data_IF_080624969961
#
_entry.id   IF_080624969961
#
_cell.length_a   1.000
_cell.length_b   1.000
_cell.length_c   1.000
_cell.angle_alpha   90.00
_cell.angle_beta   90.00
_cell.angle_gamma   90.00
#
_symmetry.space_group_name_H-M   'P 1'
#
loop_
_entity.id
_entity.type
_entity.pdbx_description
1 polymer ?
#
# COMPACT_ATOMS: atom_id res chain seq x y z
N UNK A 1 7.53 -20.74 62.85
CA UNK A 1 6.22 -21.51 61.53
C UNK A 1 5.83 -20.97 61.27
N UNK A 2 6.18 -20.26 59.92
CA UNK A 2 6.60 -19.31 58.84
C UNK A 2 5.83 -19.80 57.62
N UNK A 3 4.59 -19.47 57.50
CA UNK A 3 4.10 -19.27 56.02
C UNK A 3 4.72 -18.90 54.94
N UNK A 4 5.26 -19.05 54.00
CA UNK A 4 5.71 -18.47 53.01
C UNK A 4 4.39 -18.92 51.99
N UNK A 5 4.24 -17.81 50.98
CA UNK A 5 3.44 -17.26 49.97
C UNK A 5 4.23 -16.99 49.12
N UNK A 6 4.29 -18.10 48.52
CA UNK A 6 5.25 -17.58 47.18
C UNK A 6 3.98 -17.18 46.00
N UNK A 7 4.69 -16.08 45.42
CA UNK A 7 3.96 -15.34 43.81
C UNK A 7 3.09 -16.22 43.16
N UNK A 8 1.87 -16.66 42.39
CA UNK A 8 2.22 -16.75 41.11
C UNK A 8 2.42 -15.97 40.05
N UNK A 9 3.55 -15.42 39.23
CA UNK A 9 4.02 -14.93 38.27
C UNK A 9 3.65 -15.53 36.84
N UNK A 10 2.94 -15.28 36.52
CA UNK A 10 2.38 -14.95 34.64
C UNK A 10 3.53 -16.25 34.37
N UNK A 11 2.84 -17.35 34.24
CA UNK A 11 3.00 -18.41 32.56
C UNK A 11 2.07 -17.51 31.06
N UNK A 12 3.16 -16.70 31.11
CA UNK A 12 2.96 -16.54 29.61
C UNK A 12 3.84 -17.52 28.75
N UNK A 13 2.86 -17.45 27.82
CA UNK A 13 2.36 -19.02 26.80
C UNK A 13 3.91 -18.73 26.33
N UNK A 14 4.95 -19.56 26.38
CA UNK A 14 5.79 -19.59 25.07
C UNK A 14 5.36 -20.07 23.88
N UNK A 15 4.76 -19.50 22.93
CA UNK A 15 4.46 -20.23 21.38
C UNK A 15 5.82 -20.21 21.18
N UNK A 16 6.38 -21.55 20.89
CA UNK A 16 7.74 -21.87 20.05
C UNK A 16 7.10 -21.30 19.04
N UNK A 17 7.84 -20.57 18.28
CA UNK A 17 8.34 -20.03 16.84
C UNK A 17 9.00 -21.25 16.27
N UNK A 18 8.46 -22.03 15.43
CA UNK A 18 8.84 -23.29 14.48
C UNK A 18 10.34 -22.70 14.34
N UNK A 19 11.62 -22.93 14.78
CA UNK A 19 12.86 -22.52 13.79
C UNK A 19 12.99 -23.62 12.88
N UNK A 20 11.79 -24.09 11.90
CA UNK A 20 12.37 -24.44 10.92
C UNK A 20 13.42 -23.77 9.71
N UNK A 21 14.93 -23.97 9.28
CA UNK A 21 14.84 -23.27 8.40
C UNK A 21 14.39 -22.81 7.06
N UNK A 22 13.50 -22.15 7.23
CA UNK A 22 12.90 -21.52 6.00
C UNK A 22 13.96 -21.06 5.34
N UNK A 23 14.11 -21.84 3.59
CA UNK A 23 14.83 -21.09 2.44
C UNK A 23 13.91 -19.55 2.13
N UNK A 24 14.56 -18.63 2.35
CA UNK A 24 13.70 -17.06 3.01
C UNK A 24 13.60 -16.86 1.44
N UNK A 25 12.69 -16.92 -0.07
CA UNK A 25 12.60 -16.25 -1.34
C UNK A 25 12.91 -14.90 -1.37
N UNK A 26 13.63 -14.24 -2.20
CA UNK A 26 13.64 -13.04 -1.79
C UNK A 26 12.94 -12.19 -2.06
N UNK A 27 11.89 -12.38 -2.47
CA UNK A 27 10.22 -12.23 -2.43
C UNK A 27 10.29 -11.82 -0.60
N UNK A 28 10.19 -12.72 0.06
CA UNK A 28 9.87 -13.12 1.49
C UNK A 28 11.32 -12.02 1.95
N UNK A 29 12.31 -11.92 1.55
CA UNK A 29 13.38 -11.32 2.50
C UNK A 29 13.11 -9.86 1.78
N UNK A 30 13.15 -9.17 0.87
CA UNK A 30 12.78 -8.02 0.34
C UNK A 30 11.77 -7.23 1.26
N UNK A 31 10.33 -8.37 1.22
CA UNK A 31 9.18 -7.82 2.35
C UNK A 31 9.50 -8.21 3.76
N UNK A 32 10.32 -8.71 4.16
CA UNK A 32 10.72 -8.69 5.91
C UNK A 32 11.90 -7.17 6.08
N UNK A 33 12.75 -6.91 5.10
CA UNK A 33 13.61 -5.76 4.91
C UNK A 33 12.88 -4.65 4.93
N UNK A 34 11.76 -4.36 3.75
CA UNK A 34 10.87 -3.38 4.18
C UNK A 34 10.39 -3.35 5.13
N UNK A 35 9.70 -3.89 6.33
CA UNK A 35 9.32 -4.17 7.21
C UNK A 35 10.26 -4.08 8.65
N UNK A 36 11.38 -4.58 8.27
CA UNK A 36 12.85 -4.72 9.41
C UNK A 36 14.23 -3.90 9.09
N UNK A 37 14.35 -3.02 8.84
CA UNK A 37 15.64 -2.35 8.09
C UNK A 37 17.09 -2.95 8.91
N UNK A 38 17.37 -4.72 8.39
CA UNK A 38 18.67 -4.97 9.02
C UNK A 38 18.87 -5.97 8.68
N UNK A 39 18.16 -7.00 7.80
CA UNK A 39 18.83 -8.54 7.28
C UNK A 39 19.04 -8.70 6.44
N UNK A 40 20.12 -8.86 5.82
CA UNK A 40 20.03 -9.26 4.21
C UNK A 40 20.02 -10.97 4.59
N UNK A 41 19.61 -10.97 2.91
CA UNK A 41 19.32 -12.34 2.77
C UNK A 41 20.87 -12.94 2.43
N UNK A 42 20.34 -14.32 2.23
CA UNK A 42 21.69 -15.38 1.88
C UNK A 42 21.16 -15.67 0.23
N UNK A 43 22.23 -15.88 -0.50
CA UNK A 43 22.42 -15.85 -2.09
C UNK A 43 21.51 -17.35 -2.49
N UNK A 44 20.24 -17.10 -2.95
CA UNK A 44 19.63 -18.60 -3.68
C UNK A 44 19.55 -18.85 -4.55
N UNK A 45 20.60 -19.45 -5.23
CA UNK A 45 21.31 -19.77 -6.60
C UNK A 45 19.48 -20.97 -7.17
N UNK A 46 18.54 -21.51 -6.31
CA UNK A 46 17.86 -22.12 -7.14
C UNK A 46 16.46 -21.54 -6.44
N UNK A 47 15.94 -20.94 -6.79
CA UNK A 47 14.38 -20.23 -6.53
C UNK A 47 13.40 -20.96 -7.27
N UNK A 48 12.49 -21.62 -6.73
CA UNK A 48 11.27 -22.62 -7.37
C UNK A 48 10.24 -21.05 -7.65
N UNK A 49 9.67 -20.71 -8.54
CA UNK A 49 8.17 -20.03 -8.13
C UNK A 49 7.47 -20.40 -7.51
N UNK A 50 7.03 -19.88 -6.10
CA UNK A 50 5.33 -20.14 -5.45
C UNK A 50 4.39 -19.82 -6.33
N UNK A 51 3.67 -21.18 -5.79
CA UNK A 51 2.53 -21.66 -6.11
C UNK A 51 1.54 -20.45 -7.21
N UNK A 52 1.57 -19.36 -6.19
CA UNK A 52 0.76 -18.60 -7.21
C UNK A 52 1.35 -17.69 -8.24
N UNK A 53 2.04 -17.80 -8.75
CA UNK A 53 3.03 -17.19 -9.39
C UNK A 53 2.57 -17.31 -10.83
N UNK A 54 2.29 -16.54 -11.56
CA UNK A 54 1.80 -16.76 -13.21
C UNK A 54 3.10 -16.17 -14.08
N UNK A 55 3.62 -17.02 -14.44
CA UNK A 55 4.15 -16.30 -15.42
C UNK A 55 4.00 -15.67 -16.53
N UNK A 56 2.77 -16.17 -17.42
CA UNK A 56 2.97 -16.16 -18.55
C UNK A 56 1.47 -15.00 -19.33
N UNK A 57 1.49 -14.07 -17.82
CA UNK A 57 1.08 -12.59 -18.46
C UNK A 57 2.28 -11.29 -18.14
N UNK A 58 1.54 -10.29 -18.65
CA UNK A 58 1.85 -9.29 -18.03
C UNK A 58 1.60 -8.23 -17.32
N UNK A 59 2.17 -7.33 -16.50
CA UNK A 59 1.70 -6.50 -16.03
C UNK A 59 0.17 -5.71 -16.22
N UNK A 60 0.10 -5.52 -17.41
CA UNK A 60 -1.20 -4.68 -18.34
C UNK A 60 -2.20 -5.97 -18.31
N UNK A 61 -2.39 -7.15 -18.63
CA UNK A 61 -2.70 -8.10 -18.87
C UNK A 61 -3.81 -8.79 -17.76
N UNK A 62 -2.57 -8.48 -16.51
CA UNK A 62 -3.52 -8.76 -14.96
C UNK A 62 -4.21 -7.96 -14.45
N UNK A 63 -3.71 -6.26 -15.05
CA UNK A 63 -4.55 -5.32 -14.92
C UNK A 63 -5.88 -5.53 -15.39
N UNK A 64 -6.16 -5.59 -16.44
CA UNK A 64 -7.07 -5.78 -17.30
C UNK A 64 -8.54 -6.86 -16.65
N UNK A 65 -7.69 -7.98 -16.41
CA UNK A 65 -8.36 -9.06 -15.82
C UNK A 65 -8.72 -8.54 -14.39
N UNK A 66 -8.03 -7.55 -13.54
CA UNK A 66 -8.59 -7.06 -12.58
C UNK A 66 -9.69 -5.77 -12.76
N UNK A 67 -10.13 -5.72 -14.05
CA UNK A 67 -11.37 -4.97 -13.72
C UNK A 67 -12.59 -5.24 -14.57
N UNK A 68 -12.05 -6.90 -15.07
CA UNK A 68 -13.20 -7.62 -15.87
C UNK A 68 -14.34 -8.10 -13.96
N UNK A 69 -15.57 -7.42 -14.48
CA UNK A 69 -16.15 -8.10 -13.09
C UNK A 69 -16.68 -9.60 -12.93
N UNK A 70 -16.44 -9.89 -14.24
CA UNK A 70 -16.81 -11.62 -14.10
C UNK A 70 -15.74 -12.36 -13.89
N UNK A 71 -14.52 -11.56 -13.37
CA UNK A 71 -13.30 -12.38 -13.15
C UNK A 71 -13.03 -12.27 -11.82
N UNK A 72 -12.61 -13.95 -11.03
CA UNK A 72 -12.48 -14.05 -9.50
C UNK A 72 -11.03 -13.26 -9.14
N UNK A 73 -11.17 -12.68 -7.77
CA UNK A 73 -10.13 -11.70 -7.49
C UNK A 73 -10.14 -12.72 -6.28
N UNK A 74 -8.56 -13.66 -6.68
CA UNK A 74 -8.23 -14.12 -6.24
C UNK A 74 -6.88 -13.73 -5.38
N UNK A 75 -5.89 -14.12 -4.08
CA UNK A 75 -5.22 -14.16 -3.83
C UNK A 75 -4.04 -14.28 -4.45
N UNK A 76 -3.58 -15.02 -5.43
CA UNK A 76 -2.75 -15.30 -6.33
C UNK A 76 -2.78 -14.05 -7.05
N UNK A 77 -4.17 -13.75 -7.65
CA UNK A 77 -4.34 -12.63 -8.37
C UNK A 77 -3.52 -11.25 -8.16
N UNK A 78 -3.36 -11.32 -6.80
CA UNK A 78 -3.26 -9.95 -5.57
C UNK A 78 -2.19 -9.88 -6.01
N UNK A 79 -1.40 -10.75 -5.77
CA UNK A 79 0.15 -11.29 -5.42
C UNK A 79 0.74 -10.96 -6.59
N UNK A 80 0.52 -11.97 -7.65
CA UNK A 80 0.83 -11.08 -9.12
C UNK A 80 0.95 -9.71 -9.81
N UNK A 81 -0.38 -9.26 -9.29
CA UNK A 81 -0.45 -7.85 -9.80
C UNK A 81 0.42 -7.07 -9.14
N UNK A 82 0.33 -7.58 -7.33
CA UNK A 82 2.37 -6.05 -6.89
C UNK A 82 3.45 -6.75 -6.78
N UNK A 83 3.47 -7.99 -7.15
CA UNK A 83 5.49 -8.17 -7.07
C UNK A 83 5.66 -8.04 -8.96
N UNK A 84 4.56 -7.97 -10.05
CA UNK A 84 4.85 -7.68 -11.05
C UNK A 84 4.60 -5.65 -11.11
N UNK A 85 3.93 -5.35 -10.52
CA UNK A 85 4.03 -3.72 -10.17
C UNK A 85 5.13 -3.49 -9.76
N UNK A 86 5.64 -3.94 -8.77
CA UNK A 86 7.07 -3.95 -8.34
C UNK A 86 8.10 -3.69 -9.65
N UNK A 87 8.07 -4.90 -10.00
CA UNK A 87 9.32 -5.20 -11.47
C UNK A 87 8.61 -3.94 -12.36
N UNK A 88 7.64 -3.91 -12.37
CA UNK A 88 7.57 -2.61 -14.16
C UNK A 88 7.75 -1.12 -12.93
N UNK A 89 7.07 -1.34 -11.72
CA UNK A 89 8.37 0.55 -10.85
C UNK A 89 9.67 0.49 -11.80
N UNK A 90 10.42 -0.50 -11.77
CA UNK A 90 11.92 -0.38 -11.78
C UNK A 90 12.51 -0.50 -12.81
N UNK A 91 11.69 -0.97 -13.94
CA UNK A 91 11.69 -1.12 -15.48
C UNK A 91 10.42 -1.44 -16.02
N UNK A 92 10.38 -0.42 -16.99
CA UNK A 92 9.58 0.07 -17.91
C UNK A 92 9.39 -1.29 -19.15
N UNK A 93 10.10 -2.04 -19.14
CA UNK A 93 10.07 -3.21 -19.91
C UNK A 93 8.96 -4.31 -19.54
N UNK A 94 8.96 -4.34 -17.84
CA UNK A 94 8.56 -5.53 -17.45
C UNK A 94 6.80 -5.28 -17.22
N UNK A 95 6.13 -4.23 -17.91
CA UNK A 95 5.20 -3.22 -17.70
C UNK A 95 4.27 -4.38 -18.65
N UNK A 96 4.70 -4.86 -19.43
CA UNK A 96 4.00 -4.96 -21.18
C UNK A 96 4.58 -6.17 -21.42
N UNK A 97 5.22 -6.76 -20.83
CA UNK A 97 5.31 -8.84 -21.13
C UNK A 97 5.27 -9.51 -19.76
N UNK A 98 4.99 -10.87 -20.46
CA UNK A 98 5.40 -11.91 -19.34
C UNK A 98 6.82 -11.59 -18.62
N UNK A 99 6.82 -12.02 -17.34
CA UNK A 99 8.10 -11.52 -16.79
C UNK A 99 8.36 -13.30 -16.02
N UNK A 100 9.19 -13.90 -16.77
CA UNK A 100 9.67 -15.18 -15.64
C UNK A 100 10.03 -14.58 -14.49
N UNK A 101 9.84 -15.98 -13.37
CA UNK A 101 10.04 -15.87 -12.10
C UNK A 101 11.60 -15.77 -11.51
N UNK A 102 12.50 -16.19 -12.65
CA UNK A 102 14.14 -15.84 -11.83
C UNK A 102 14.72 -14.40 -12.28
N UNK A 103 13.87 -14.04 -13.08
CA UNK A 103 13.72 -12.49 -13.61
C UNK A 103 12.90 -11.71 -12.61
N UNK A 104 12.23 -12.02 -12.00
CA UNK A 104 10.98 -11.24 -10.43
C UNK A 104 12.17 -11.98 -9.61
N UNK A 105 12.70 -12.66 -9.33
CA UNK A 105 13.19 -12.93 -8.25
C UNK A 105 15.02 -11.92 -8.77
N UNK A 106 15.21 -11.98 -9.22
CA UNK A 106 16.59 -11.36 -9.48
C UNK A 106 16.19 -10.10 -9.35
N UNK A 107 15.31 -9.17 -9.43
CA UNK A 107 14.91 -7.79 -9.42
C UNK A 107 14.48 -7.51 -7.90
N UNK A 108 14.02 -8.41 -7.42
CA UNK A 108 14.02 -8.57 -5.51
C UNK A 108 15.03 -8.53 -4.85
N UNK A 109 15.81 -9.37 -5.31
CA UNK A 109 17.60 -9.74 -5.00
C UNK A 109 18.23 -8.45 -4.75
N UNK A 110 18.25 -8.06 -6.22
CA UNK A 110 18.71 -7.00 -6.73
C UNK A 110 18.15 -5.25 -5.52
N UNK A 111 16.86 -5.53 -5.34
CA UNK A 111 16.01 -4.19 -4.29
C UNK A 111 16.86 -4.68 -2.92
N UNK A 112 16.65 -5.94 -2.41
CA UNK A 112 17.71 -6.10 -1.16
C UNK A 112 18.82 -5.91 -0.59
N UNK A 113 19.63 -5.83 -2.06
CA UNK A 113 21.15 -4.90 -1.25
C UNK A 113 21.64 -3.45 -2.30
N UNK A 114 20.30 -3.05 -2.61
CA UNK A 114 20.40 -1.96 -3.50
C UNK A 114 21.13 -0.85 -2.72
N UNK A 115 20.98 -0.96 -1.25
CA UNK A 115 21.70 0.01 -0.39
C UNK A 115 23.40 -0.37 -0.09
N UNK A 116 24.08 -1.34 -1.30
CA UNK A 116 25.25 -1.36 -0.65
C UNK A 116 26.34 -0.93 -1.76
N UNK A 117 26.93 -1.40 -1.99
CA UNK A 117 28.31 -1.12 -2.75
C UNK A 117 27.80 -1.91 -4.19
N UNK A 118 27.55 -1.51 -5.39
CA UNK A 118 27.52 -2.65 -6.93
C UNK A 118 28.41 -3.80 -6.36
N UNK A 119 27.95 -4.87 -7.14
CA UNK A 119 28.41 -5.59 -7.67
C UNK A 119 28.86 -5.97 -8.63
N UNK A 120 30.50 -6.58 -8.89
CA UNK A 120 30.55 -6.44 -10.82
C UNK A 120 29.48 -7.25 -11.53
N UNK A 121 28.63 -7.81 -11.38
CA UNK A 121 27.27 -7.97 -12.03
C UNK A 121 26.29 -7.04 -11.97
N UNK A 122 26.45 -6.52 -11.23
CA UNK A 122 24.80 -5.46 -11.21
C UNK A 122 24.40 -4.55 -12.51
N UNK A 123 23.57 -4.64 -12.68
CA UNK A 123 23.29 -3.25 -13.88
C UNK A 123 23.08 -2.24 -13.20
N UNK A 124 24.43 -1.04 -13.14
CA UNK A 124 24.44 0.34 -12.66
C UNK A 124 23.06 1.12 -12.65
N UNK A 125 22.52 1.06 -13.57
CA UNK A 125 21.35 2.35 -13.84
C UNK A 125 20.12 1.11 -13.24
N UNK A 126 19.77 -0.12 -13.05
CA UNK A 126 18.79 -0.32 -12.48
C UNK A 126 19.30 0.18 -11.05
N UNK A 127 20.16 -0.36 -10.39
CA UNK A 127 20.46 -0.06 -9.05
C UNK A 127 20.46 1.57 -8.76
N UNK A 128 20.79 2.22 -9.35
CA UNK A 128 20.71 3.67 -9.36
C UNK A 128 18.60 4.05 -9.29
N UNK A 129 18.41 3.17 -9.98
CA UNK A 129 16.83 3.63 -9.64
C UNK A 129 16.48 3.46 -9.06
N UNK A 130 16.88 1.93 -8.26
CA UNK A 130 16.17 1.07 -7.30
C UNK A 130 16.33 2.65 -5.71
N UNK A 131 17.59 2.96 -5.98
CA UNK A 131 17.98 3.87 -5.14
C UNK A 131 17.30 5.14 -4.94
N UNK A 132 16.73 5.82 -5.99
CA UNK A 132 16.06 7.17 -6.18
C UNK A 132 14.97 6.40 -5.87
N UNK A 133 14.10 5.79 -6.38
CA UNK A 133 13.24 5.25 -5.73
C UNK A 133 12.82 4.48 -4.33
N UNK A 134 13.82 4.37 -3.70
CA UNK A 134 13.89 3.20 -2.50
C UNK A 134 12.60 3.14 -1.64
N UNK A 135 12.19 4.77 -1.19
CA UNK A 135 11.22 4.87 -0.67
C UNK A 135 9.65 3.94 -0.97
N UNK A 136 9.36 4.39 -2.27
CA UNK A 136 8.21 3.94 -2.96
C UNK A 136 8.30 2.88 -2.90
N UNK A 137 9.73 1.53 -3.32
CA UNK A 137 9.77 0.48 -3.89
C UNK A 137 9.74 -0.34 -2.41
N UNK A 138 9.70 -0.16 -1.62
CA UNK A 138 10.27 -0.51 -0.32
C UNK A 138 8.55 -0.55 0.56
N UNK A 139 7.45 0.09 0.02
CA UNK A 139 6.02 0.08 0.49
C UNK A 139 5.42 -1.26 -0.54
N UNK A 140 6.02 -1.80 -1.82
CA UNK A 140 5.92 -2.27 -3.05
C UNK A 140 6.32 -3.49 -2.33
N UNK A 141 7.50 -3.60 -2.00
CA UNK A 141 8.31 -4.61 -1.56
C UNK A 141 7.60 -5.28 -0.20
N UNK A 142 6.98 -5.18 0.32
CA UNK A 142 6.21 -5.29 0.93
C UNK A 142 4.47 -6.21 0.49
N UNK A 143 4.50 -7.24 -0.27
CA UNK A 143 3.72 -7.79 -0.97
C UNK A 143 2.59 -7.86 -0.56
N UNK A 144 2.89 -9.19 0.65
CA UNK A 144 1.71 -9.58 1.61
C UNK A 144 0.98 -8.12 2.00
N UNK A 145 1.17 -7.27 2.41
CA UNK A 145 0.64 -5.99 2.96
C UNK A 145 -0.10 -5.14 1.52
N UNK A 146 0.96 -4.63 0.68
CA UNK A 146 -0.01 -4.37 -0.41
C UNK A 146 -1.00 -4.70 -1.63
N UNK A 147 -1.05 -6.33 -1.48
CA UNK A 147 -2.53 -7.23 -1.67
C UNK A 147 -3.50 -7.41 -0.86
N UNK A 148 -3.00 -7.08 0.83
CA UNK A 148 -4.18 -7.25 1.73
C UNK A 148 -4.95 -5.82 1.01
N UNK A 149 -4.07 -4.63 1.09
CA UNK A 149 -4.74 -3.15 1.38
C UNK A 149 -5.37 -3.63 -0.61
N UNK A 150 -4.87 -3.85 -1.69
CA UNK A 150 -5.29 -3.58 -2.90
C UNK A 150 -6.75 -4.74 -2.65
N UNK A 151 -7.00 -5.43 -1.90
CA UNK A 151 -7.86 -6.51 -1.78
C UNK A 151 -9.24 -5.86 -1.32
N UNK A 152 -9.09 -4.73 -0.11
CA UNK A 152 -9.66 -4.26 0.54
C UNK A 152 -10.94 -3.51 -0.16
N UNK A 153 -9.73 -2.21 -0.80
CA UNK A 153 -9.98 -1.47 -2.25
C UNK A 153 -10.59 -1.66 -2.79
N UNK A 154 -10.76 -3.28 -3.68
CA UNK A 154 -11.44 -3.53 -4.44
C UNK A 154 -12.76 -4.58 -4.31
N UNK A 155 -12.67 -4.41 -2.98
CA UNK A 155 -14.07 -4.93 -2.51
C UNK A 155 -14.65 -3.63 -1.74
N UNK A 156 -14.47 -2.62 -1.72
CA UNK A 156 -15.60 -1.45 -1.24
C UNK A 156 -16.36 -1.60 -2.19
N UNK A 157 -17.79 -0.78 -1.26
CA UNK A 157 -19.03 -1.16 -2.65
C UNK A 157 -19.25 0.51 -3.12
N UNK A 158 -19.37 0.93 -4.08
CA UNK A 158 -19.54 2.27 -4.64
C UNK A 158 -20.92 2.26 -4.97
N UNK A 159 -21.78 3.79 -4.14
CA UNK A 159 -22.96 3.99 -4.57
C UNK A 159 -22.58 4.11 -6.26
N UNK A 160 -23.40 3.72 -7.12
CA UNK A 160 -23.52 3.94 -8.46
C UNK A 160 -24.77 5.33 -8.55
N UNK A 161 -24.64 6.72 -7.74
CA UNK A 161 -25.38 7.60 -7.81
C UNK A 161 -24.96 8.75 -8.95
N UNK A 162 -23.68 8.79 -9.32
CA UNK A 162 -23.12 9.49 -10.41
C UNK A 162 -22.77 8.91 -11.89
N UNK A 163 -23.22 9.55 -12.79
CA UNK A 163 -22.74 8.71 -14.17
C UNK A 163 -21.06 8.96 -14.18
N UNK A 164 -20.25 9.37 -13.60
CA UNK A 164 -18.77 9.37 -13.33
C UNK A 164 -17.99 9.19 -12.12
N UNK A 165 -17.51 7.83 -12.03
CA UNK A 165 -16.91 8.08 -10.52
C UNK A 165 -15.48 8.69 -10.35
N UNK A 166 -15.30 9.39 -9.24
CA UNK A 166 -14.51 9.95 -9.31
C UNK A 166 -13.67 9.52 -8.03
N UNK A 167 -12.40 9.05 -7.98
CA UNK A 167 -11.14 8.51 -6.99
C UNK A 167 -10.34 9.21 -7.03
N UNK A 168 -9.98 9.87 -5.43
CA UNK A 168 -9.29 10.54 -5.02
C UNK A 168 -7.66 9.90 -4.16
N UNK A 169 -6.57 9.94 -4.62
CA UNK A 169 -5.54 9.27 -3.35
C UNK A 169 -5.11 10.41 -2.66
N UNK A 170 -5.33 10.65 -1.52
CA UNK A 170 -4.46 12.07 -0.99
C UNK A 170 -3.05 11.78 -0.68
N UNK A 171 -2.43 10.71 -1.29
CA UNK A 171 -0.72 10.30 -0.43
C UNK A 171 -0.52 9.67 -1.26
N UNK A 172 -0.50 9.83 -2.84
CA UNK A 172 0.10 8.97 -4.11
C UNK A 172 1.66 8.33 -3.69
N UNK A 173 1.55 7.11 -3.11
CA UNK A 173 3.23 6.85 -3.31
C UNK A 173 3.40 6.37 -4.24
N UNK A 174 3.40 4.78 -4.13
CA UNK A 174 3.76 4.58 -5.60
C UNK A 174 2.32 4.25 -6.88
N UNK A 175 1.33 4.97 -6.57
CA UNK A 175 0.19 4.54 -7.43
C UNK A 175 -0.50 3.57 -7.23
N UNK A 176 -0.40 2.19 -6.57
CA UNK A 176 -1.06 1.45 -6.57
C UNK A 176 -2.54 1.55 -5.55
N UNK A 177 -2.54 2.44 -5.20
CA UNK A 177 -3.86 2.59 -4.45
C UNK A 177 -4.91 3.99 -5.88
N UNK A 178 -4.24 4.27 -6.77
CA UNK A 178 -4.74 4.44 -7.59
C UNK A 178 -4.98 3.51 -9.21
N UNK A 179 -4.32 2.51 -9.00
CA UNK A 179 -4.59 1.27 -9.57
C UNK A 179 -6.20 0.65 -8.97
N UNK A 180 -6.19 0.33 -7.73
CA UNK A 180 -7.41 -0.57 -6.90
C UNK A 180 -8.37 0.36 -7.21
N UNK A 181 -8.92 1.89 -7.04
CA UNK A 181 -9.66 2.46 -6.99
C UNK A 181 -10.15 2.08 -8.67
N UNK A 182 -9.35 2.33 -9.46
CA UNK A 182 -9.32 2.54 -11.55
C UNK A 182 -10.12 1.07 -11.28
N UNK A 183 -9.80 0.04 -11.04
CA UNK A 183 -10.36 -1.62 -11.29
C UNK A 183 -11.39 -1.38 -10.58
N UNK A 184 -11.85 -0.86 -9.47
CA UNK A 184 -12.69 -1.20 -8.22
C UNK A 184 -13.36 -0.54 -9.03
N UNK A 185 -13.43 0.73 -9.67
CA UNK A 185 -14.53 1.37 -10.75
C UNK A 185 -15.52 1.01 -12.09
N UNK A 186 -13.97 0.62 -12.61
CA UNK A 186 -14.52 -0.55 -13.83
C UNK A 186 -15.52 -1.41 -13.83
N UNK A 187 -14.87 -2.76 -12.88
CA UNK A 187 -15.68 -3.29 -12.06
C UNK A 187 -17.22 -3.24 -11.69
N UNK A 188 -17.66 -2.08 -10.94
CA UNK A 188 -18.67 -1.39 -10.93
C UNK A 188 -19.44 -1.01 -12.51
N UNK A 189 -18.70 -0.82 -12.94
CA UNK A 189 -19.29 -0.52 -14.70
C UNK A 189 -19.09 0.45 -14.87
N UNK A 190 -18.20 1.75 -14.56
CA UNK A 190 -17.69 2.80 -14.83
C UNK A 190 -16.75 2.90 -15.80
N UNK A 191 -17.14 3.11 -17.15
CA UNK A 191 -16.52 2.64 -17.92
C UNK A 191 -15.04 3.87 -18.17
N UNK A 192 -15.02 5.18 -18.27
CA UNK A 192 -14.05 6.49 -17.83
C UNK A 192 -13.87 6.79 -16.67
N UNK A 193 -13.87 5.80 -15.49
CA UNK A 193 -13.15 6.54 -14.21
C UNK A 193 -12.07 7.97 -13.90
N UNK A 194 -12.24 8.71 -13.31
CA UNK A 194 -11.53 10.03 -13.21
C UNK A 194 -10.68 9.57 -11.69
N UNK A 195 -9.56 8.78 -11.83
CA UNK A 195 -8.89 8.86 -10.61
C UNK A 195 -7.62 9.37 -10.73
N UNK A 196 -7.17 10.18 -9.67
CA UNK A 196 -6.18 10.92 -9.32
C UNK A 196 -5.74 10.88 -8.16
N UNK A 197 -4.11 10.91 -8.20
CA UNK A 197 -3.45 10.98 -6.99
C UNK A 197 -2.86 12.32 -6.70
N UNK A 198 -1.97 12.84 -5.20
CA UNK A 198 -1.58 13.75 -5.10
C UNK A 198 0.09 13.14 -4.98
N UNK A 199 1.00 13.58 -5.42
CA UNK A 199 2.68 13.33 -4.64
C UNK A 199 3.15 14.49 -5.03
N UNK A 200 4.04 14.82 -3.41
CA UNK A 200 5.03 15.70 -3.48
C UNK A 200 6.26 15.51 -4.60
N UNK A 201 6.97 13.84 -4.05
CA UNK A 201 8.17 13.64 -4.83
C UNK A 201 8.24 13.94 -6.17
N UNK A 202 8.72 14.83 -6.68
CA UNK A 202 8.31 14.70 -8.76
C UNK A 202 9.47 13.73 -9.34
N UNK A 203 10.27 13.23 -8.29
CA UNK A 203 11.15 12.00 -9.06
C UNK A 203 10.23 10.68 -9.11
N UNK A 204 9.57 10.54 -8.18
CA UNK A 204 8.71 9.16 -7.79
C UNK A 204 7.59 9.85 -8.69
N UNK A 205 7.20 10.74 -8.51
CA UNK A 205 6.07 11.47 -9.74
C UNK A 205 6.11 11.19 -11.00
N UNK A 206 6.78 11.69 -11.41
CA UNK A 206 6.80 11.26 -13.05
C UNK A 206 6.95 9.62 -13.05
N UNK A 207 8.01 8.91 -12.18
CA UNK A 207 7.88 7.47 -12.28
C UNK A 207 6.87 6.47 -11.78
N UNK A 208 5.88 7.18 -10.91
CA UNK A 208 4.64 6.37 -10.89
C UNK A 208 3.75 7.21 -11.71
N UNK A 209 3.48 8.20 -12.40
CA UNK A 209 2.45 9.08 -13.10
C UNK A 209 3.14 8.15 -14.45
N UNK A 210 4.29 7.66 -15.30
CA UNK A 210 4.49 6.84 -16.37
C UNK A 210 3.59 5.49 -16.25
N UNK A 211 4.00 4.85 -15.19
CA UNK A 211 2.99 3.24 -14.78
C UNK A 211 1.96 3.10 -14.70
N UNK A 212 1.43 4.45 -14.64
CA UNK A 212 -0.45 4.82 -13.87
C UNK A 212 -0.49 5.21 -15.79
N UNK A 213 -0.24 5.92 -16.43
CA UNK A 213 -0.37 5.80 -17.80
C UNK A 213 -0.19 4.52 -18.87
N UNK A 214 0.78 3.61 -18.52
CA UNK A 214 1.21 2.52 -18.85
C UNK A 214 -0.47 1.72 -18.80
N UNK A 215 -0.73 1.18 -17.75
CA UNK A 215 -1.71 0.74 -17.08
C UNK A 215 -3.67 1.26 -17.55
N UNK A 216 -3.51 2.68 -18.14
CA UNK A 216 -4.19 3.73 -17.97
C UNK A 216 -5.28 3.78 -16.73
N UNK A 217 -4.84 3.96 -15.44
CA UNK A 217 -5.55 3.96 -14.47
C UNK A 217 -5.44 5.22 -13.73
N UNK A 218 -4.80 6.06 -13.97
CA UNK A 218 -5.36 7.77 -13.70
C UNK A 218 -4.23 8.19 -13.90
N UNK A 219 -3.86 9.18 -13.37
CA UNK A 219 -3.17 10.54 -13.41
C UNK A 219 -2.34 10.96 -11.42
N UNK A 220 -1.24 11.22 -11.47
CA UNK A 220 -0.67 12.07 -10.66
C UNK A 220 -0.57 13.39 -10.92
N UNK A 221 -0.78 13.95 -9.93
CA UNK A 221 -0.87 15.48 -9.40
C UNK A 221 -0.02 15.57 -8.46
N UNK A 222 1.11 16.60 -9.27
CA UNK A 222 2.26 17.25 -8.74
C UNK A 222 2.05 18.71 -7.53
N UNK A 223 0.92 18.39 -6.49
CA UNK A 223 0.52 19.63 -5.89
C UNK A 223 0.40 19.16 -4.70
N UNK A 224 0.33 19.83 -3.72
CA UNK A 224 0.19 19.77 -2.77
C UNK A 224 -1.76 19.63 -2.25
N UNK A 225 -1.86 18.40 -1.41
CA UNK A 225 -3.20 17.95 -1.05
C UNK A 225 -3.65 19.32 -0.07
N UNK A 226 -3.32 20.00 0.30
CA UNK A 226 -3.53 20.91 1.27
C UNK A 226 -3.98 22.44 0.76
N UNK A 227 -3.31 22.48 -0.59
CA UNK A 227 -3.62 23.79 -0.77
C UNK A 227 -5.16 23.41 -1.96
N UNK A 228 -6.24 24.12 -1.24
CA UNK A 228 -7.64 23.74 -2.07
C UNK A 228 -7.44 23.95 -3.61
N UNK A 229 -7.00 24.57 -4.30
CA UNK A 229 -6.57 24.50 -5.77
C UNK A 229 -6.12 23.81 -6.45
N UNK A 230 -5.56 22.61 -5.69
CA UNK A 230 -4.94 21.23 -6.35
C UNK A 230 -6.35 20.51 -6.47
N UNK A 231 -7.72 20.67 -5.43
CA UNK A 231 -8.92 20.37 -5.99
C UNK A 231 -9.95 20.92 -7.24
N UNK A 232 -9.31 21.81 -8.20
CA UNK A 232 -10.41 22.62 -8.49
C UNK A 232 -10.62 21.61 -10.11
N UNK A 233 -10.24 21.00 -10.49
CA UNK A 233 -10.60 19.73 -11.16
C UNK A 233 -12.07 18.58 -10.61
N UNK A 234 -12.42 19.00 -9.47
CA UNK A 234 -13.16 18.33 -8.96
C UNK A 234 -14.57 18.89 -9.91
N UNK A 235 -14.71 20.21 -9.54
CA UNK A 235 -15.78 21.37 -10.36
C UNK A 235 -16.62 21.47 -9.38
N UNK A 236 -16.58 21.02 -7.81
CA UNK A 236 -17.53 21.01 -6.86
C UNK A 236 -18.44 19.91 -6.48
N UNK A 237 -17.79 18.53 -7.54
CA UNK A 237 -18.39 17.09 -7.47
C UNK A 237 -17.73 16.89 -6.24
N UNK A 238 -17.90 15.92 -5.56
CA UNK A 238 -17.68 15.42 -4.44
C UNK A 238 -16.82 13.64 -5.05
N UNK A 239 -15.88 13.46 -4.38
CA UNK A 239 -15.14 12.22 -4.98
C UNK A 239 -16.55 10.87 -4.60
N UNK A 240 -16.23 10.17 -5.48
CA UNK A 240 -16.88 8.56 -4.93
C UNK A 240 -16.24 7.55 -3.82
N UNK A 241 -14.95 7.56 -4.04
CA UNK A 241 -13.88 7.47 -3.44
C UNK A 241 -12.73 8.05 -2.99
N UNK A 242 -12.11 8.26 -1.36
CA UNK A 242 -11.22 8.71 -1.38
C UNK A 242 -9.95 7.25 -0.38
N UNK A 243 -8.87 7.71 -0.94
CA UNK A 243 -7.82 6.63 -0.44
C UNK A 243 -6.67 7.30 0.31
N UNK A 244 -5.77 6.68 0.79
CA UNK A 244 -4.50 7.48 1.21
C UNK A 244 -3.46 6.20 1.34
N UNK A 245 -2.41 6.26 0.13
CA UNK A 245 -1.69 4.83 0.06
C UNK A 245 -0.64 5.13 1.49
N UNK A 246 -0.50 6.13 1.81
CA UNK A 246 0.76 6.80 2.32
C UNK A 246 0.32 5.94 4.27
N UNK A 247 -0.60 6.21 4.40
CA UNK A 247 -1.22 5.73 5.54
C UNK A 247 -1.37 3.96 6.23
N UNK A 248 -1.49 3.47 4.83
CA UNK A 248 -1.58 2.15 4.37
C UNK A 248 -0.12 1.36 4.43
N UNK A 249 0.54 1.65 3.59
CA UNK A 249 2.16 1.77 3.54
C UNK A 249 3.47 2.03 4.25
N UNK A 250 3.26 3.35 4.87
CA UNK A 250 4.38 3.59 5.61
C UNK A 250 4.16 4.13 7.14
N UNK A 251 4.43 3.52 7.74
CA UNK A 251 4.27 3.93 9.77
C UNK A 251 4.96 5.63 9.88
N UNK A 252 4.53 6.41 9.60
CA UNK A 252 4.81 7.28 9.63
C UNK A 252 3.92 8.02 10.61
N UNK A 253 4.18 8.78 11.57
CA UNK A 253 3.58 9.29 12.59
C UNK A 253 2.35 10.20 11.83
N UNK A 254 0.93 10.44 12.18
CA UNK A 254 -0.02 11.28 12.05
C UNK A 254 0.19 13.08 12.47
N UNK A 255 0.80 13.62 11.48
CA UNK A 255 0.86 15.16 11.56
C UNK A 255 -0.18 15.67 10.86
N UNK A 256 0.23 17.21 10.82
CA UNK A 256 -0.87 18.67 10.83
C UNK A 256 -0.78 18.57 9.21
N UNK A 257 0.98 18.62 8.86
CA UNK A 257 1.10 18.81 6.99
C UNK A 257 0.19 17.91 6.44
N UNK A 258 1.21 16.69 6.77
CA UNK A 258 1.05 15.29 5.66
C UNK A 258 -0.38 14.97 5.60
N UNK A 259 -1.03 15.16 7.01
CA UNK A 259 -2.15 13.81 7.59
C UNK A 259 -3.28 15.28 7.32
N UNK A 260 -3.59 15.74 8.88
CA UNK A 260 -4.56 16.84 9.16
C UNK A 260 -4.86 17.42 8.06
N UNK A 261 -4.05 18.25 7.10
CA UNK A 261 -4.60 19.45 6.41
C UNK A 261 -4.76 19.33 5.16
N UNK A 262 -4.42 18.25 4.90
CA UNK A 262 -4.59 17.61 3.46
C UNK A 262 -6.70 17.39 3.79
N UNK A 263 -6.90 16.59 4.58
CA UNK A 263 -8.44 16.49 4.84
C UNK A 263 -9.06 17.45 5.24
N UNK A 264 -8.68 18.18 6.15
CA UNK A 264 -9.50 19.52 6.42
C UNK A 264 -9.59 20.33 5.36
N UNK A 265 -9.03 20.71 4.17
CA UNK A 265 -8.88 20.85 2.92
C UNK A 265 -9.99 20.48 1.87
N UNK A 266 -9.62 19.19 2.05
CA UNK A 266 -10.65 18.17 0.64
C UNK A 266 -12.17 18.33 2.02
N UNK A 267 -12.57 18.46 2.56
CA UNK A 267 -13.48 18.62 3.78
C UNK A 267 -14.28 20.12 3.21
N UNK A 268 -13.34 20.74 3.12
CA UNK A 268 -13.27 22.36 2.57
C UNK A 268 -14.66 22.39 1.39
N UNK A 269 -13.49 21.29 0.08
CA UNK A 269 -14.09 21.38 -0.92
C UNK A 269 -15.25 20.60 -1.07
N UNK A 270 -15.64 19.52 -0.13
CA UNK A 270 -16.50 18.80 -0.29
C UNK A 270 -18.11 19.22 0.18
N UNK A 271 -17.96 20.15 1.21
CA UNK A 271 -18.85 20.80 1.67
C UNK A 271 -20.33 20.04 2.55
N UNK A 272 -21.10 20.04 1.31
CA UNK A 272 -22.73 19.56 1.36
C UNK A 272 -22.55 18.17 0.68
N UNK A 273 -21.93 17.62 0.24
CA UNK A 273 -22.19 16.90 -1.06
C UNK A 273 -20.97 15.55 -0.77
N UNK A 274 -21.06 15.32 0.70
CA UNK A 274 -20.02 13.97 1.38
C UNK A 274 -20.55 12.76 1.66
N UNK A 275 -22.08 12.77 1.26
CA UNK A 275 -22.49 11.93 2.55
C UNK A 275 -22.28 10.26 1.12
N UNK A 276 -21.99 10.55 0.52
CA UNK A 276 -21.85 8.88 -0.62
C UNK A 276 -20.30 8.49 -0.72
N UNK A 277 -19.08 9.72 -0.09
CA UNK A 277 -17.88 9.48 -0.30
C UNK A 277 -17.54 7.81 0.78
N UNK A 278 -16.69 7.28 -0.04
CA UNK A 278 -16.20 5.96 0.75
C UNK A 278 -15.04 6.30 0.76
N UNK A 279 -14.52 6.80 2.15
CA UNK A 279 -12.82 6.63 2.61
C UNK A 279 -12.37 4.97 3.05
N UNK A 280 -11.03 5.03 2.29
CA UNK A 280 -9.67 3.61 2.31
C UNK A 280 -8.93 4.85 2.81
N UNK A 281 -8.52 4.34 4.62
CA UNK A 281 -9.14 3.67 5.46
C UNK A 281 -10.40 4.03 5.54
N UNK A 282 -11.33 3.19 6.46
CA UNK A 282 -12.93 3.94 7.14
C UNK A 282 -12.39 5.18 8.56
N UNK A 283 -11.68 4.84 8.81
CA UNK A 283 -10.70 5.79 10.06
C UNK A 283 -9.46 4.98 10.34
N UNK A 284 -8.96 5.57 10.92
CA UNK A 284 -7.65 5.35 11.95
C UNK A 284 -7.58 5.08 13.19
N UNK A 285 -6.73 3.93 13.95
CA UNK A 285 -6.90 4.47 15.07
C UNK A 285 -5.37 4.70 15.70
N UNK A 286 -5.26 5.66 16.45
CA UNK A 286 -4.03 6.23 16.59
C UNK A 286 -3.58 6.94 18.44
N UNK A 287 -2.38 6.71 18.54
CA UNK A 287 -1.71 6.28 19.93
C UNK A 287 -1.14 7.88 20.21
N UNK A 288 -1.51 9.06 21.16
CA UNK A 288 -0.41 9.61 21.38
C UNK A 288 0.43 9.65 22.85
N UNK A 289 1.07 9.71 22.32
CA UNK A 289 2.57 9.20 23.71
C UNK A 289 2.44 10.02 25.52
N UNK A 290 1.99 11.68 24.65
CA UNK A 290 2.24 12.52 25.43
C UNK A 290 0.57 12.74 26.48
N UNK A 291 0.15 11.96 26.37
CA UNK A 291 -1.71 11.64 26.32
C UNK A 291 -1.54 10.37 27.14
N UNK A 292 -0.63 9.72 26.61
CA UNK A 292 -1.02 8.23 26.90
C UNK A 292 -2.11 7.64 26.66
N UNK A 293 -3.29 7.72 25.52
CA UNK A 293 -4.16 7.21 25.27
C UNK A 293 -3.93 6.88 23.57
N UNK A 294 -5.36 6.07 23.08
CA UNK A 294 -5.59 6.00 21.84
C UNK A 294 -6.50 6.60 21.61
N UNK A 295 -7.03 7.12 20.15
CA UNK A 295 -7.88 7.97 20.05
C UNK A 295 -8.58 7.55 18.11
N UNK A 296 -9.80 7.58 17.92
CA UNK A 296 -10.28 6.65 16.70
C UNK A 296 -10.46 8.04 16.14
N UNK A 297 -9.79 8.24 14.83
CA UNK A 297 -9.86 9.61 13.86
C UNK A 297 -10.52 8.86 12.83
N UNK A 298 -11.96 9.32 12.03
CA UNK A 298 -12.85 8.86 11.17
C UNK A 298 -12.87 10.14 10.25
N UNK A 299 -13.92 9.71 9.44
CA UNK A 299 -14.61 10.64 8.07
C UNK A 299 -15.61 11.55 9.14
N UNK A 300 -16.29 10.45 9.63
CA UNK A 300 -17.41 11.24 10.48
C UNK A 300 -17.31 12.16 11.39
N UNK A 301 -15.80 12.46 11.85
CA UNK A 301 -15.33 13.55 12.86
C UNK A 301 -14.13 14.30 11.86
N UNK A 302 -14.61 14.38 10.74
CA UNK A 302 -13.66 15.09 9.18
C UNK A 302 -12.41 14.78 9.25
N UNK A 303 -11.82 13.39 9.91
CA UNK A 303 -10.25 12.93 9.95
C UNK A 303 -9.86 14.21 10.80
N UNK A 304 -10.29 14.83 11.91
CA UNK A 304 -9.57 15.67 12.56
C UNK A 304 -9.24 14.95 14.40
N UNK A 305 -8.23 15.82 14.83
CA UNK A 305 -8.82 15.87 16.27
C UNK A 305 -8.17 17.32 16.82
N UNK A 306 -8.40 17.86 18.30
CA UNK A 306 -8.06 18.69 18.59
C UNK A 306 -6.91 19.48 18.21
N UNK A 307 -6.50 20.82 18.34
CA UNK A 307 -5.37 21.56 17.81
C UNK A 307 -4.00 20.62 18.80
N UNK A 308 -4.56 20.33 19.91
CA UNK A 308 -3.26 20.22 20.93
C UNK A 308 -2.57 18.51 20.66
N UNK A 309 -3.51 17.72 19.95
CA UNK A 309 -2.89 16.40 19.32
C UNK A 309 -2.69 16.52 18.49
N UNK A 310 -3.13 17.55 17.38
CA UNK A 310 -2.49 17.61 15.78
C UNK A 310 -0.70 18.17 15.79
N UNK A 311 -0.19 18.71 16.77
CA UNK A 311 1.26 18.73 17.05
C UNK A 311 2.15 17.62 17.73
N UNK A 312 1.20 16.67 18.43
CA UNK A 312 2.08 15.68 19.24
C UNK A 312 2.24 14.41 18.26
N UNK A 313 2.45 14.30 17.26
CA UNK A 313 2.82 13.57 16.33
C UNK A 313 2.13 11.91 17.09
N UNK A 314 0.99 11.60 16.66
CA UNK A 314 0.84 10.01 16.18
C UNK A 314 0.60 9.07 15.94
N UNK A 315 1.03 8.21 16.54
CA UNK A 315 1.82 7.05 15.82
C UNK A 315 0.42 6.02 15.58
N UNK A 316 0.40 5.75 14.33
CA UNK A 316 -0.87 4.74 14.11
C UNK A 316 -0.35 3.18 14.31
N UNK A 317 -1.90 3.07 14.81
CA UNK A 317 -1.68 1.43 15.73
C UNK A 317 -2.51 0.57 14.50
N UNK A 318 -3.49 1.38 13.91
CA UNK A 318 -4.67 0.22 13.39
C UNK A 318 -5.51 1.03 12.07
N UNK A 319 -6.50 0.37 11.31
CA UNK A 319 -6.94 1.25 10.74
C UNK A 319 -8.52 0.60 10.75
N UNK A 320 -9.78 0.95 10.66
CA UNK A 320 -10.94 0.63 10.48
C UNK A 320 -10.92 0.16 9.02
N UNK A 321 -11.96 -0.88 8.89
CA UNK A 321 -11.94 -1.51 7.52
C UNK A 321 -13.60 -2.13 7.96
N UNK A 322 -14.54 -2.12 7.27
CA UNK A 322 -15.69 -3.20 7.78
C UNK A 322 -16.37 -3.52 8.97
N UNK A 323 -15.89 -2.11 9.56
CA UNK A 323 -16.60 -2.09 11.32
C UNK A 323 -15.83 -2.91 12.06
N UNK A 324 -14.28 -3.54 11.48
CA UNK A 324 -12.66 -3.62 12.09
C UNK A 324 -12.05 -2.84 12.09
N UNK A 325 -10.91 -3.39 13.81
CA UNK A 325 -9.90 -3.11 13.52
C UNK A 325 -9.08 -3.66 13.21
N UNK A 326 -8.09 -3.60 12.41
CA UNK A 326 -6.91 -3.86 11.77
C UNK A 326 -5.49 -3.35 12.15
N UNK A 327 -5.26 -4.12 12.96
CA UNK A 327 -3.75 -3.72 13.50
C UNK A 327 -2.87 -3.39 11.95
N UNK A 328 -1.83 -2.18 12.37
CA UNK A 328 -1.01 -2.49 11.13
C UNK A 328 -0.04 -3.20 10.92
N UNK A 329 0.27 -3.95 12.44
CA UNK A 329 1.53 -4.74 11.98
C UNK A 329 1.18 -6.07 11.78
N UNK A 330 -0.38 -6.67 11.78
CA UNK A 330 -0.76 -7.82 11.25
C UNK A 330 -1.04 -7.62 9.82
N UNK A 331 -1.32 -6.21 9.20
CA UNK A 331 -2.04 -6.42 7.88
C UNK A 331 -1.49 -7.35 6.90
N UNK A 332 -1.61 -8.14 5.78
CA UNK A 332 -1.29 -9.10 5.11
C UNK A 332 -0.65 -10.32 5.80
N UNK A 333 -0.60 -10.63 6.95
CA UNK A 333 -0.49 -12.15 7.71
C UNK A 333 -1.15 -13.16 6.73
N UNK A 334 -2.39 -13.01 6.31
CA UNK A 334 -3.00 -13.96 5.72
C UNK A 334 -2.61 -14.40 4.05
N UNK A 335 -1.38 -13.39 3.46
CA UNK A 335 -0.96 -13.70 2.33
C UNK A 335 0.34 -14.38 2.91
N UNK A 336 1.06 -14.48 4.16
CA UNK A 336 2.33 -15.13 4.01
C UNK A 336 2.09 -16.68 4.05
N UNK A 337 1.08 -17.16 3.65
CA UNK A 337 1.47 -18.75 3.71
C UNK A 337 1.61 -18.86 1.93
N UNK A 338 1.24 -18.03 1.16
CA UNK A 338 1.73 -18.17 -0.03
C UNK A 338 3.34 -17.90 -0.62
N UNK A 339 4.09 -17.44 0.09
CA UNK A 339 5.37 -17.12 0.29
C UNK A 339 6.30 -18.79 1.26
N UNK A 340 5.84 -19.32 1.73
CA UNK A 340 6.60 -20.09 2.17
C UNK A 340 6.19 -21.68 1.12
N UNK A 341 6.83 -22.10 0.41
CA UNK A 341 6.65 -23.78 -0.04
C UNK A 341 6.74 -24.74 1.17
N UNK A 342 5.55 -25.15 0.97
CA UNK A 342 4.93 -26.07 1.92
C UNK A 342 6.51 -27.61 1.45
#
# INVERSE_FOLDING_TARGET
MEHSISDPVAEILKIERPTERFCLSPLTTAGLQARNFTRASISVSECMAPEFYAPNRSLQEEFERLCDPGFPVSSEVLLNLVVKYFCAYVDDSLGTRPVDFAELAGVFEAFGRHQSLNEPHDDIERMNRMRQWSGVLRLLADAPRMAHVLRDVLGMRIRKQDERFIGVDMGTASGLMVVAMAANARRNGFADPLVRGFMHDPVAGERTHDLLRLLGAGDVLAVLPADRRSYAWLQGRSPSMVVNERLVGMQQPLGERDFFAPYSTLATVMRDNAGDTVFYPEGVIAYCRDANMSMVISPDAGLQVSEEYMRAGLAMQGFLHGGQVVPVHRMGEEFYGYFCGD
#
